data_IF_147797566974
#
_entry.id   IF_147797566974
#
_cell.length_a   1.000
_cell.length_b   1.000
_cell.length_c   1.000
_cell.angle_alpha   90.00
_cell.angle_beta   90.00
_cell.angle_gamma   90.00
#
_symmetry.space_group_name_H-M   'P 1'
#
loop_
_entity.id
_entity.type
_entity.pdbx_description
1 polymer ?
#
# COMPACT_ATOMS: atom_id res chain seq x y z
N UNK A 1 -1.45 10.47 -48.14
CA UNK A 1 -2.51 11.08 -47.05
C UNK A 1 -1.09 11.28 -46.02
N UNK A 2 -1.27 12.61 -46.17
CA UNK A 2 -0.18 12.89 -44.99
C UNK A 2 -0.06 13.21 -43.33
N UNK A 3 0.72 12.41 -42.89
CA UNK A 3 0.53 12.26 -41.61
C UNK A 3 1.48 13.32 -41.08
N UNK A 4 1.26 14.43 -40.36
CA UNK A 4 1.27 15.66 -39.52
C UNK A 4 2.61 15.16 -38.54
N UNK A 5 3.54 15.28 -38.99
CA UNK A 5 4.73 14.58 -38.17
C UNK A 5 5.56 15.82 -37.57
N UNK A 6 4.52 17.22 -37.04
CA UNK A 6 4.67 18.19 -36.61
C UNK A 6 4.78 17.36 -35.31
N UNK A 7 5.76 17.45 -34.06
CA UNK A 7 5.85 16.96 -32.78
C UNK A 7 4.05 17.95 -32.15
N UNK A 8 3.02 17.01 -32.17
CA UNK A 8 1.88 18.13 -31.50
C UNK A 8 1.89 17.31 -30.57
N UNK A 9 1.72 18.39 -29.16
CA UNK A 9 0.87 17.99 -27.59
C UNK A 9 -0.44 17.41 -27.79
N UNK A 10 -0.57 16.53 -26.81
CA UNK A 10 -2.00 16.50 -26.01
C UNK A 10 -2.49 16.68 -25.17
N UNK A 11 -3.28 17.81 -24.76
CA UNK A 11 -3.91 18.35 -23.40
C UNK A 11 -5.40 17.42 -23.40
N UNK A 12 -5.71 16.90 -22.62
CA UNK A 12 -6.73 16.21 -22.65
C UNK A 12 -7.59 16.45 -21.22
N UNK A 13 -8.72 17.04 -21.11
CA UNK A 13 -9.85 17.17 -20.01
C UNK A 13 -10.30 16.10 -19.48
N UNK A 14 -10.78 16.34 -18.48
CA UNK A 14 -11.53 15.49 -17.79
C UNK A 14 -13.32 14.89 -18.48
N UNK A 15 -13.28 15.75 -18.93
CA UNK A 15 -15.19 15.34 -20.00
C UNK A 15 -14.63 14.92 -21.40
N UNK A 16 -13.25 14.31 -21.49
CA UNK A 16 -13.29 13.90 -22.87
C UNK A 16 -12.17 14.43 -23.86
N UNK A 17 -12.66 15.92 -23.91
CA UNK A 17 -11.81 16.82 -24.78
C UNK A 17 -10.33 16.63 -25.08
N UNK A 18 -10.34 16.74 -26.48
CA UNK A 18 -8.89 16.69 -26.14
C UNK A 18 -8.32 17.98 -27.04
N UNK A 19 -7.36 19.03 -26.83
CA UNK A 19 -6.72 20.01 -27.14
C UNK A 19 -5.45 19.39 -27.72
N UNK A 20 -4.83 19.49 -28.80
CA UNK A 20 -3.77 18.97 -29.92
C UNK A 20 -3.20 20.97 -29.82
N UNK A 21 -1.96 20.65 -29.38
CA UNK A 21 -1.05 21.69 -29.01
C UNK A 21 0.65 21.87 -29.83
N UNK A 22 0.73 22.72 -30.70
CA UNK A 22 2.29 22.77 -31.32
C UNK A 22 3.24 22.89 -30.35
N UNK A 23 4.68 21.99 -30.15
CA UNK A 23 5.22 22.30 -29.26
C UNK A 23 6.09 23.27 -30.51
N UNK A 24 6.70 24.26 -29.60
CA UNK A 24 7.24 24.11 -27.79
C UNK A 24 5.99 25.50 -27.25
N UNK A 25 5.29 24.45 -26.12
CA UNK A 25 4.53 25.41 -25.59
C UNK A 25 4.80 25.09 -24.08
N UNK A 26 4.09 26.30 -23.25
CA UNK A 26 5.01 26.21 -22.07
C UNK A 26 3.66 25.73 -21.03
N UNK A 27 3.63 24.49 -19.98
CA UNK A 27 2.45 24.16 -18.82
C UNK A 27 1.65 25.79 -18.30
N UNK A 28 2.60 27.17 -18.23
CA UNK A 28 1.96 27.96 -17.87
C UNK A 28 0.93 28.44 -18.98
N UNK A 29 1.08 28.41 -20.27
CA UNK A 29 0.61 28.68 -21.11
C UNK A 29 -0.79 28.13 -21.29
N UNK A 30 -0.95 26.56 -21.11
CA UNK A 30 -2.10 26.30 -21.07
C UNK A 30 -2.79 26.67 -20.36
N UNK A 31 -2.44 26.56 -18.71
CA UNK A 31 -2.76 26.53 -17.47
C UNK A 31 -3.67 28.22 -17.47
N UNK A 32 -2.94 29.06 -18.14
CA UNK A 32 -3.75 30.51 -17.98
C UNK A 32 -5.58 30.12 -18.48
N UNK A 33 -5.75 29.40 -19.09
CA UNK A 33 -6.82 29.60 -19.60
C UNK A 33 -7.57 28.70 -18.93
N UNK A 34 -7.12 28.37 -17.80
CA UNK A 34 -8.01 27.09 -16.95
C UNK A 34 -7.69 27.36 -15.67
N UNK A 35 -7.87 28.45 -14.75
CA UNK A 35 -7.78 28.91 -13.62
C UNK A 35 -8.15 27.41 -12.72
N UNK A 36 -7.42 27.17 -11.71
CA UNK A 36 -7.62 25.71 -10.67
C UNK A 36 -6.89 24.64 -11.18
N UNK A 37 -6.58 24.55 -12.25
CA UNK A 37 -6.62 23.42 -12.92
C UNK A 37 -4.81 23.01 -13.06
N UNK A 38 -4.44 21.47 -13.17
CA UNK A 38 -3.06 21.65 -13.13
C UNK A 38 -3.09 20.67 -14.27
N UNK A 39 -1.77 20.32 -14.49
CA UNK A 39 -1.47 19.65 -16.18
C UNK A 39 -0.27 18.36 -15.14
N UNK A 40 -1.05 16.99 -15.53
CA UNK A 40 0.08 16.29 -15.72
C UNK A 40 0.36 15.19 -16.65
N UNK A 41 1.74 14.47 -16.46
CA UNK A 41 1.50 13.62 -17.68
C UNK A 41 0.93 12.19 -17.71
N UNK A 42 0.58 11.93 -18.80
CA UNK A 42 -0.06 10.61 -18.68
C UNK A 42 0.51 9.18 -18.16
N UNK A 43 2.08 9.22 -18.70
CA UNK A 43 2.90 8.31 -17.92
C UNK A 43 2.74 8.06 -16.63
N UNK A 44 2.78 9.35 -15.95
CA UNK A 44 3.35 9.18 -14.60
C UNK A 44 1.72 8.93 -13.82
N UNK A 45 0.41 9.76 -14.88
CA UNK A 45 -0.81 9.47 -14.15
C UNK A 45 -1.04 7.73 -14.72
N UNK A 46 -0.60 6.98 -15.16
CA UNK A 46 -0.73 5.88 -15.08
C UNK A 46 -0.03 4.82 -14.36
N UNK A 47 1.21 5.35 -13.41
CA UNK A 47 2.23 4.77 -12.52
C UNK A 47 1.38 4.91 -11.21
N UNK A 48 1.12 6.70 -11.05
CA UNK A 48 0.73 7.17 -9.70
C UNK A 48 -0.81 7.19 -9.07
N UNK A 49 -1.59 7.12 -10.61
CA UNK A 49 -2.72 8.26 -10.24
C UNK A 49 -3.23 9.55 -10.35
N UNK A 50 -3.82 9.34 -8.75
CA UNK A 50 -3.97 10.43 -8.31
C UNK A 50 -2.89 11.23 -7.72
N UNK A 51 -1.74 10.69 -7.39
CA UNK A 51 -0.60 10.71 -6.96
C UNK A 51 0.51 11.03 -8.22
N UNK A 52 0.06 11.37 -9.48
CA UNK A 52 1.27 11.73 -9.88
C UNK A 52 1.50 13.42 -9.96
N UNK A 53 2.79 13.59 -9.84
CA UNK A 53 3.15 15.07 -9.56
C UNK A 53 2.60 16.17 -10.60
N UNK A 54 2.77 17.18 -10.29
CA UNK A 54 2.17 18.15 -11.05
C UNK A 54 3.40 18.51 -12.04
N UNK A 55 2.67 18.94 -13.30
CA UNK A 55 4.21 19.45 -14.05
C UNK A 55 4.12 21.20 -13.32
N UNK A 56 6.07 21.40 -13.37
CA UNK A 56 6.27 22.76 -13.35
C UNK A 56 5.70 24.09 -14.26
N UNK A 57 5.14 24.97 -14.10
CA UNK A 57 4.74 25.92 -14.14
C UNK A 57 5.74 26.21 -15.91
N UNK A 58 6.97 26.38 -15.72
CA UNK A 58 7.74 26.79 -16.47
C UNK A 58 8.13 25.64 -17.35
N UNK A 59 8.40 24.51 -17.02
CA UNK A 59 8.05 23.48 -17.93
C UNK A 59 7.23 22.96 -19.37
N UNK A 60 8.62 23.19 -20.14
CA UNK A 60 7.86 22.48 -21.78
C UNK A 60 6.81 21.71 -22.19
N UNK A 61 6.07 21.59 -22.70
CA UNK A 61 5.32 20.29 -23.07
C UNK A 61 5.95 19.30 -24.01
N UNK A 62 6.19 17.86 -24.09
CA UNK A 62 7.21 17.62 -24.97
C UNK A 62 6.08 16.71 -26.21
N UNK A 63 6.86 17.20 -27.21
CA UNK A 63 5.58 16.75 -28.59
C UNK A 63 5.46 15.13 -28.29
N UNK A 64 4.26 14.78 -28.96
CA UNK A 64 3.82 13.18 -29.08
C UNK A 64 3.39 12.76 -28.03
N UNK A 65 3.61 13.70 -27.17
CA UNK A 65 2.77 13.05 -25.75
C UNK A 65 1.16 13.60 -25.22
N UNK A 66 0.83 12.96 -24.33
CA UNK A 66 -0.56 13.55 -23.95
C UNK A 66 0.09 13.77 -22.62
N UNK A 67 -1.45 14.58 -22.15
CA UNK A 67 -1.36 15.46 -20.53
C UNK A 67 -2.55 15.64 -20.26
N UNK A 68 -3.01 15.23 -19.00
CA UNK A 68 -4.20 15.25 -18.48
C UNK A 68 -4.60 16.84 -17.76
N UNK A 69 -5.29 17.43 -18.58
CA UNK A 69 -5.69 18.70 -17.62
C UNK A 69 -6.70 18.45 -16.08
N UNK A 70 -6.53 18.58 -15.37
CA UNK A 70 -7.51 18.15 -14.04
C UNK A 70 -7.60 19.06 -12.97
N UNK A 71 -8.37 19.38 -12.38
CA UNK A 71 -9.03 20.02 -11.36
C UNK A 71 -8.35 19.22 -10.26
N UNK A 72 -7.19 19.63 -9.17
CA UNK A 72 -7.17 18.89 -7.98
C UNK A 72 -7.72 19.80 -7.11
N UNK A 73 -8.70 18.77 -6.41
CA UNK A 73 -9.34 19.12 -4.99
C UNK A 73 -8.72 19.62 -4.42
N UNK A 74 -8.51 20.49 -3.63
CA UNK A 74 -7.95 21.78 -2.77
C UNK A 74 -7.92 20.56 -1.38
N UNK A 75 -6.70 20.19 -1.76
CA UNK A 75 -6.24 19.62 -0.30
C UNK A 75 -5.76 20.46 0.05
N UNK A 76 -6.03 20.69 1.37
CA UNK A 76 -5.25 22.08 1.79
C UNK A 76 -4.02 22.12 1.69
N UNK A 77 -2.65 22.72 0.78
CA UNK A 77 -1.72 22.75 0.34
C UNK A 77 -0.46 22.38 1.80
N UNK A 78 0.02 21.27 2.10
CA UNK A 78 1.10 20.67 3.39
C UNK A 78 1.82 22.32 2.82
N UNK A 79 1.98 23.18 3.64
CA UNK A 79 2.45 23.80 4.68
C UNK A 79 3.27 22.95 5.27
N UNK A 80 3.96 21.54 5.03
CA UNK A 80 4.09 20.30 5.91
C UNK A 80 5.40 19.50 5.10
N UNK A 81 6.33 20.92 4.75
CA UNK A 81 7.62 20.03 4.52
C UNK A 81 8.12 19.27 5.90
N UNK A 82 7.56 19.55 7.05
CA UNK A 82 7.76 18.27 7.81
C UNK A 82 6.28 18.02 8.56
N UNK A 83 6.28 17.06 9.27
CA UNK A 83 5.43 16.31 10.80
C UNK A 83 3.91 16.00 10.41
N UNK A 84 3.42 15.73 9.14
CA UNK A 84 2.17 14.78 9.24
C UNK A 84 2.09 13.77 8.10
N UNK A 85 2.52 12.98 7.52
CA UNK A 85 2.49 11.89 7.35
C UNK A 85 1.29 11.14 8.30
N UNK A 86 -0.11 11.20 8.14
CA UNK A 86 -0.56 10.07 9.10
C UNK A 86 -0.36 8.89 8.72
N UNK A 87 0.94 8.61 8.94
CA UNK A 87 1.17 6.95 9.32
C UNK A 87 0.10 6.92 10.53
N UNK A 88 -1.10 5.85 10.72
CA UNK A 88 -1.34 5.48 11.39
C UNK A 88 -0.93 4.77 12.77
N UNK A 89 -0.14 5.25 13.39
CA UNK A 89 0.91 5.10 14.49
C UNK A 89 -0.14 5.26 15.48
N UNK A 90 -0.57 4.70 15.94
CA UNK A 90 -1.43 5.16 17.57
C UNK A 90 0.09 5.89 18.35
N UNK A 91 0.07 7.45 17.74
CA UNK A 91 0.92 8.01 19.32
C UNK A 91 0.01 7.94 20.37
N UNK A 92 0.66 6.67 21.21
CA UNK A 92 0.25 6.83 22.46
C UNK A 92 0.66 8.30 22.78
N UNK A 93 -0.29 9.08 23.21
CA UNK A 93 0.44 10.64 23.88
C UNK A 93 0.72 10.14 25.82
N UNK A 94 1.57 9.50 25.71
CA UNK A 94 2.09 8.55 26.92
C UNK A 94 3.00 9.05 27.84
N UNK A 95 3.08 10.59 28.24
CA UNK A 95 3.86 11.32 29.79
C UNK A 95 4.20 9.70 30.36
N UNK A 96 4.66 8.52 30.60
CA UNK A 96 5.57 7.48 31.05
C UNK A 96 6.63 7.82 31.82
N UNK A 97 6.77 7.87 33.49
CA UNK A 97 7.93 7.93 33.41
C UNK A 97 8.40 6.66 33.83
N UNK A 98 9.82 6.91 34.38
CA UNK A 98 10.84 5.79 34.18
C UNK A 98 10.35 4.55 35.34
N UNK A 99 9.66 4.95 36.09
CA UNK A 99 9.51 3.55 37.13
C UNK A 99 8.12 2.84 36.13
N UNK A 100 7.12 4.12 35.77
CA UNK A 100 6.09 3.32 35.43
C UNK A 100 6.46 2.54 34.54
N UNK A 101 7.27 3.03 33.54
CA UNK A 101 7.80 1.90 32.22
C UNK A 101 8.37 0.70 32.53
N UNK A 102 9.09 1.02 33.91
CA UNK A 102 9.61 -0.44 34.83
C UNK A 102 8.65 -1.29 35.60
N UNK A 103 7.91 -0.94 35.54
CA UNK A 103 6.73 -1.42 36.18
C UNK A 103 5.68 -2.41 35.30
N UNK A 104 5.33 -1.57 33.88
CA UNK A 104 4.77 -2.23 33.18
C UNK A 104 5.94 -3.57 32.16
N UNK A 105 6.62 -3.18 32.29
CA UNK A 105 7.85 -4.28 31.80
C UNK A 105 8.02 -5.48 32.96
N UNK A 106 7.96 -5.11 33.95
CA UNK A 106 7.85 -6.13 34.88
C UNK A 106 6.37 -7.23 34.46
N UNK A 107 5.65 -6.33 34.81
CA UNK A 107 4.41 -7.44 34.68
C UNK A 107 3.87 -7.52 33.31
N UNK A 108 4.64 -7.51 32.20
CA UNK A 108 4.36 -7.95 30.78
C UNK A 108 5.29 -8.86 30.89
N UNK A 109 6.77 -9.04 32.17
CA UNK A 109 7.19 -10.62 31.85
C UNK A 109 6.26 -11.66 32.36
N UNK A 110 5.61 -11.17 33.41
CA UNK A 110 4.90 -11.73 34.63
C UNK A 110 3.52 -12.42 34.07
N UNK A 111 3.32 -11.72 32.41
CA UNK A 111 2.18 -12.12 32.05
C UNK A 111 2.26 -12.90 30.65
N UNK A 112 3.59 -13.17 30.68
CA UNK A 112 4.31 -14.38 30.26
C UNK A 112 4.38 -15.58 30.49
N UNK A 113 3.90 -15.66 31.71
CA UNK A 113 3.96 -17.53 32.34
C UNK A 113 2.63 -17.50 32.49
N UNK A 114 2.16 -18.66 31.70
CA UNK A 114 2.17 -19.55 30.77
C UNK A 114 2.77 -20.57 30.57
N UNK A 115 3.76 -19.92 30.62
CA UNK A 115 4.98 -20.85 29.30
C UNK A 115 6.18 -21.18 30.41
N UNK A 116 5.81 -22.33 30.85
CA UNK A 116 7.10 -22.59 31.94
C UNK A 116 8.06 -22.63 30.63
N UNK A 117 8.92 -22.21 31.50
CA UNK A 117 10.47 -22.43 30.72
C UNK A 117 10.76 -24.27 31.77
N UNK A 118 10.18 -25.05 31.06
CA UNK A 118 10.68 -26.72 30.62
C UNK A 118 11.78 -26.52 30.62
N UNK A 119 13.00 -26.75 31.67
CA UNK A 119 13.89 -27.40 31.98
C UNK A 119 14.37 -28.11 30.58
N UNK A 120 15.34 -28.53 29.55
CA UNK A 120 15.89 -29.07 28.64
C UNK A 120 15.82 -30.62 29.34
N UNK A 121 14.71 -31.40 29.23
CA UNK A 121 14.52 -32.54 29.21
C UNK A 121 14.16 -32.97 27.89
N UNK A 122 15.27 -34.09 27.66
CA UNK A 122 15.05 -34.91 26.61
C UNK A 122 13.78 -35.45 25.33
N UNK A 123 13.46 -34.39 24.71
CA UNK A 123 12.24 -34.50 24.16
C UNK A 123 12.00 -33.46 23.07
N UNK A 124 12.81 -33.16 21.97
CA UNK A 124 12.39 -32.21 20.63
C UNK A 124 10.87 -31.95 20.63
N UNK A 125 9.95 -30.87 21.07
CA UNK A 125 9.10 -30.88 21.14
C UNK A 125 9.00 -30.12 19.38
N UNK A 126 8.74 -30.56 18.06
CA UNK A 126 9.07 -30.26 16.59
C UNK A 126 7.84 -30.06 16.40
N UNK A 127 8.03 -28.54 15.81
CA UNK A 127 6.75 -27.63 15.57
C UNK A 127 6.72 -27.27 13.93
N UNK A 128 5.10 -28.19 13.11
CA UNK A 128 5.58 -28.03 11.87
C UNK A 128 4.16 -27.28 11.13
N UNK A 129 4.22 -26.47 10.18
CA UNK A 129 3.32 -25.44 9.67
C UNK A 129 3.10 -26.01 8.19
N UNK A 130 1.71 -26.34 7.92
CA UNK A 130 1.77 -26.83 7.00
C UNK A 130 0.30 -25.88 6.31
N UNK A 131 0.16 -26.17 4.70
CA UNK A 131 -0.85 -25.68 4.31
C UNK A 131 -1.99 -26.52 3.55
N UNK A 132 -3.53 -26.74 4.02
CA UNK A 132 -4.21 -27.43 3.94
C UNK A 132 -5.45 -26.88 3.17
N UNK A 133 -6.07 -27.76 2.22
CA UNK A 133 -7.08 -27.37 1.44
C UNK A 133 -8.16 -27.49 2.49
N UNK A 134 -9.02 -26.19 2.37
CA UNK A 134 -10.10 -26.30 3.56
C UNK A 134 -11.43 -27.57 3.47
N UNK A 135 -11.51 -27.64 2.35
CA UNK A 135 -11.81 -28.98 1.96
C UNK A 135 -11.81 -30.14 2.58
N UNK A 136 -10.05 -30.02 2.69
CA UNK A 136 -9.58 -31.69 3.56
C UNK A 136 -10.09 -31.46 4.75
N UNK A 137 -9.76 -30.69 5.18
CA UNK A 137 -9.70 -30.58 6.54
C UNK A 137 -11.30 -29.95 7.32
N UNK A 138 -12.37 -29.98 6.37
CA UNK A 138 -13.40 -30.36 6.43
C UNK A 138 -14.36 -31.73 6.80
N UNK A 139 -13.89 -32.49 5.90
CA UNK A 139 -13.73 -34.13 5.91
C UNK A 139 -12.90 -34.42 6.90
N UNK A 140 -12.20 -34.27 7.24
CA UNK A 140 -11.20 -34.96 8.33
C UNK A 140 -12.23 -34.61 9.75
N UNK A 141 -12.97 -33.29 10.17
CA UNK A 141 -13.51 -32.78 10.96
C UNK A 141 -15.10 -33.97 11.22
N UNK A 142 -15.85 -34.04 10.03
CA UNK A 142 -16.77 -34.57 9.72
C UNK A 142 -17.01 -36.19 9.74
N UNK A 143 -15.63 -36.51 9.57
CA UNK A 143 -15.17 -38.11 9.49
C UNK A 143 -14.47 -38.75 11.44
N UNK A 144 -14.11 -37.62 11.88
CA UNK A 144 -13.62 -38.02 13.50
C UNK A 144 -14.43 -37.71 14.43
N UNK A 145 -14.65 -38.06 15.27
CA UNK A 145 -15.52 -37.80 16.35
C UNK A 145 -14.87 -37.38 17.50
N UNK A 146 -13.83 -36.76 17.56
CA UNK A 146 -13.18 -36.32 18.74
C UNK A 146 -11.67 -34.97 17.92
N UNK A 147 -11.63 -33.71 18.75
CA UNK A 147 -10.37 -33.26 18.40
C UNK A 147 -8.85 -33.86 18.45
N UNK A 148 -9.00 -34.90 19.16
CA UNK A 148 -7.72 -35.66 18.90
C UNK A 148 -7.48 -36.55 17.80
N UNK A 149 -8.77 -37.32 17.10
CA UNK A 149 -8.74 -37.91 16.38
C UNK A 149 -8.52 -37.14 14.98
N UNK A 150 -8.80 -35.99 15.05
CA UNK A 150 -8.52 -35.04 14.07
C UNK A 150 -6.82 -35.32 13.61
N UNK A 151 -6.45 -34.52 15.15
CA UNK A 151 -5.03 -34.34 14.63
C UNK A 151 -3.86 -35.15 14.53
N UNK A 152 -4.39 -36.34 14.80
CA UNK A 152 -3.59 -37.51 14.31
C UNK A 152 -3.78 -38.13 13.02
N UNK A 153 -5.19 -37.88 12.34
CA UNK A 153 -5.51 -37.90 10.78
C UNK A 153 -4.42 -36.98 10.09
N UNK A 154 -4.22 -35.34 10.42
CA UNK A 154 -3.27 -34.52 10.45
C UNK A 154 -2.19 -35.09 10.28
N UNK A 155 -1.60 -35.67 11.27
CA UNK A 155 0.00 -36.20 11.18
C UNK A 155 0.24 -37.11 10.53
N UNK A 156 -0.73 -38.36 10.37
CA UNK A 156 -0.99 -39.19 8.99
C UNK A 156 -0.56 -38.67 7.73
N UNK A 157 -1.41 -37.62 7.43
CA UNK A 157 -1.04 -36.57 6.12
C UNK A 157 0.20 -35.93 5.80
N UNK A 158 1.01 -35.61 7.05
CA UNK A 158 2.30 -35.34 6.92
C UNK A 158 3.28 -36.08 6.92
N UNK A 159 3.20 -36.99 7.14
CA UNK A 159 3.87 -38.14 7.21
C UNK A 159 4.14 -39.06 6.27
N UNK A 160 3.15 -38.94 5.55
CA UNK A 160 2.53 -39.53 4.29
C UNK A 160 3.11 -38.93 3.08
N UNK A 161 3.29 -37.73 3.21
CA UNK A 161 3.58 -36.36 2.24
C UNK A 161 5.20 -36.34 1.83
N UNK A 162 6.27 -37.16 2.66
CA UNK A 162 7.76 -37.03 2.97
C UNK A 162 7.99 -37.75 1.62
#
# INVERSE_FOLDING_TARGET
>A
MGNNIGGSTKVMKINGEILKLKTPITTSEVVKDYPGHVLLESEAVKKFGIRAKPLEAEQELKPCKIYFLVELPLFPKQEITSNNKVTRRVKSDVHMNAQDRLECLMLSRRSASDLSISKPSNGAVVQLKMKLPRSVVQKLIEESRDETEVAEKIMDLCMHNS
#
